data_IF_548973613097
#
_entry.id   IF_548973613097
#
_cell.length_a   1.000
_cell.length_b   1.000
_cell.length_c   1.000
_cell.angle_alpha   90.00
_cell.angle_beta   90.00
_cell.angle_gamma   90.00
#
_symmetry.space_group_name_H-M   'P 1'
#
loop_
_entity.id
_entity.type
_entity.pdbx_description
1 polymer ?
#
# COMPACT_ATOMS: atom_id res chain seq x y z
N UNK A 1 -17.51 8.12 -8.83
CA UNK A 1 -17.33 8.34 -7.50
C UNK A 1 -15.78 7.32 -7.29
N UNK A 2 -15.06 8.63 -6.73
CA UNK A 2 -13.83 7.64 -5.93
C UNK A 2 -13.82 6.62 -4.89
N UNK A 3 -13.94 5.64 -5.55
CA UNK A 3 -13.65 4.18 -3.93
C UNK A 3 -12.93 4.38 -3.63
N UNK A 4 -12.53 4.05 -2.17
CA UNK A 4 -11.45 3.66 -1.38
C UNK A 4 -11.64 2.57 -0.53
N UNK A 5 -10.49 1.61 -1.09
CA UNK A 5 -10.32 0.16 -0.70
C UNK A 5 -9.02 0.27 0.18
N UNK A 6 -9.58 -0.62 1.49
CA UNK A 6 -8.56 -0.52 2.88
C UNK A 6 -7.98 -1.84 3.25
N UNK A 7 -6.74 -2.20 2.96
CA UNK A 7 -6.01 -3.36 3.18
C UNK A 7 -5.29 -2.79 4.79
N UNK A 8 -5.21 -3.96 5.36
CA UNK A 8 -4.28 -3.99 6.57
C UNK A 8 -3.36 -4.75 6.72
N UNK A 9 -2.32 -4.43 6.68
CA UNK A 9 -1.36 -5.35 6.74
C UNK A 9 -0.09 -5.37 7.46
N UNK A 10 -0.58 -4.73 9.02
CA UNK A 10 0.04 -4.96 9.78
C UNK A 10 0.40 -5.80 10.80
N UNK A 11 1.18 -6.16 11.08
CA UNK A 11 1.79 -7.98 11.43
C UNK A 11 2.19 -9.27 10.43
N UNK A 12 1.88 -8.48 9.43
CA UNK A 12 2.00 -9.29 8.12
C UNK A 12 3.53 -9.48 7.46
N UNK A 13 4.33 -10.58 7.83
CA UNK A 13 5.51 -10.61 7.37
C UNK A 13 5.81 -10.53 5.71
N UNK A 14 6.95 -10.14 5.33
CA UNK A 14 7.73 -9.87 4.08
C UNK A 14 8.09 -11.24 3.30
N UNK A 15 7.95 -11.63 2.26
CA UNK A 15 7.20 -11.00 1.27
C UNK A 15 5.87 -10.98 1.11
N UNK A 16 4.93 -11.44 2.17
CA UNK A 16 4.10 -11.82 2.00
C UNK A 16 2.69 -9.97 1.99
N UNK A 17 3.14 -9.38 2.71
CA UNK A 17 2.53 -7.86 2.75
C UNK A 17 2.57 -7.51 0.69
N UNK A 18 4.19 -7.67 0.17
CA UNK A 18 3.92 -7.29 -0.70
C UNK A 18 3.05 -8.22 -2.06
N UNK A 19 2.91 -9.18 -1.86
CA UNK A 19 1.99 -9.68 -2.57
C UNK A 19 0.62 -9.68 -2.55
N UNK A 20 0.27 -9.14 -0.75
CA UNK A 20 -1.25 -8.80 -1.18
C UNK A 20 -1.68 -7.49 -1.79
N UNK A 21 -0.80 -6.82 -1.53
CA UNK A 21 -1.30 -5.63 -2.13
C UNK A 21 -1.19 -5.95 -3.54
N UNK A 22 0.07 -5.97 -4.43
CA UNK A 22 -0.20 -6.50 -5.85
C UNK A 22 -1.40 -7.11 -5.92
N UNK A 23 -2.16 -8.26 -5.20
CA UNK A 23 -3.24 -8.55 -5.44
C UNK A 23 -4.79 -7.39 -5.74
N UNK A 24 -4.46 -6.90 -4.50
CA UNK A 24 -5.28 -5.69 -4.27
C UNK A 24 -5.00 -4.46 -5.60
N UNK A 25 -4.16 -4.18 -5.79
CA UNK A 25 -4.01 -3.63 -6.68
C UNK A 25 -4.27 -3.87 -8.48
N UNK A 26 -4.36 -5.34 -8.45
CA UNK A 26 -4.87 -5.83 -9.65
C UNK A 26 -6.20 -5.59 -9.81
N UNK A 27 -7.35 -5.74 -8.52
CA UNK A 27 -8.52 -5.56 -8.44
C UNK A 27 -8.97 -3.85 -8.82
N UNK A 28 -8.50 -3.55 -8.75
CA UNK A 28 -8.56 -1.76 -8.28
C UNK A 28 -9.34 -1.27 -9.59
N UNK A 29 -10.34 -0.44 -9.43
CA UNK A 29 -10.94 -0.45 -10.52
C UNK A 29 -9.94 1.15 -10.89
N UNK A 30 -10.60 2.03 -12.13
CA UNK A 30 -9.32 2.90 -12.58
C UNK A 30 -9.43 4.35 -11.61
N UNK A 31 -10.62 4.72 -10.69
CA UNK A 31 -10.55 5.74 -10.32
C UNK A 31 -10.36 4.93 -8.69
N UNK A 32 -10.36 4.03 -8.31
CA UNK A 32 -10.23 3.50 -6.81
C UNK A 32 -8.75 3.89 -6.20
N UNK A 33 -8.92 3.91 -5.35
CA UNK A 33 -7.23 4.17 -4.55
C UNK A 33 -7.48 3.39 -3.03
N UNK A 34 -6.10 2.82 -2.96
CA UNK A 34 -6.07 1.41 -2.01
C UNK A 34 -5.01 2.23 -0.59
N UNK A 35 -5.61 2.27 0.53
CA UNK A 35 -5.20 2.86 1.80
C UNK A 35 -4.50 1.30 2.48
N UNK A 36 -3.56 1.52 2.63
CA UNK A 36 -2.65 0.39 3.20
C UNK A 36 -2.11 0.58 4.46
N UNK A 37 -2.09 0.13 5.66
CA UNK A 37 -1.24 0.13 6.89
C UNK A 37 -0.44 -0.93 6.99
N UNK A 38 0.94 -0.31 7.50
CA UNK A 38 2.12 -1.12 7.27
C UNK A 38 2.97 -0.71 8.58
N UNK A 39 3.69 -1.85 9.44
CA UNK A 39 4.86 -1.71 10.11
C UNK A 39 5.59 -0.68 9.45
N UNK A 40 6.37 -0.15 10.30
CA UNK A 40 7.37 0.70 10.21
C UNK A 40 8.69 -0.46 10.01
N UNK A 41 9.64 0.39 9.70
CA UNK A 41 10.93 -0.59 9.24
C UNK A 41 11.29 -1.61 8.33
N UNK A 42 11.78 -2.67 8.01
CA UNK A 42 11.92 -3.66 7.57
C UNK A 42 10.45 -3.89 6.26
N UNK A 43 9.47 -3.80 6.44
CA UNK A 43 8.03 -3.69 6.10
C UNK A 43 8.12 -2.92 4.93
N UNK A 44 7.83 -1.50 6.00
CA UNK A 44 7.80 -0.27 5.46
C UNK A 44 8.41 -0.22 4.17
N UNK A 45 9.94 -0.56 4.03
CA UNK A 45 11.20 -0.15 3.17
C UNK A 45 10.69 -1.40 2.41
N UNK A 46 9.94 -2.33 2.07
CA UNK A 46 9.98 -3.05 1.20
C UNK A 46 9.14 -2.99 0.55
N UNK A 47 7.77 -2.46 1.16
CA UNK A 47 7.31 -2.02 0.15
C UNK A 47 7.12 -0.74 -1.09
N UNK A 48 7.50 -0.28 0.15
CA UNK A 48 7.81 1.45 -0.80
C UNK A 48 8.75 1.57 -1.84
N UNK A 49 9.52 0.16 -1.63
CA UNK A 49 10.51 0.12 -2.35
C UNK A 49 10.14 -0.68 -3.93
N UNK A 50 9.08 -1.52 -3.80
CA UNK A 50 8.67 -2.09 -4.70
C UNK A 50 7.37 -1.37 -5.58
N UNK A 51 7.21 -0.49 -4.78
CA UNK A 51 6.02 0.40 -5.32
C UNK A 51 6.24 1.19 -6.05
N UNK A 52 7.42 1.79 -5.76
CA UNK A 52 8.31 2.62 -7.32
C UNK A 52 9.12 1.66 -8.54
N UNK A 53 9.16 0.32 -8.10
CA UNK A 53 9.66 -0.42 -9.29
C UNK A 53 8.74 -0.73 -9.86
N UNK A 54 7.03 -0.91 -9.73
CA UNK A 54 5.88 -0.66 -10.25
C UNK A 54 5.56 0.60 -10.83
N UNK A 55 6.24 1.95 -10.61
CA UNK A 55 5.80 2.94 -11.12
C UNK A 55 4.55 3.83 -10.46
N UNK A 56 4.05 2.68 -9.09
CA UNK A 56 2.75 3.76 -8.23
C UNK A 56 2.81 4.60 -7.81
N UNK A 57 2.28 5.75 -7.89
CA UNK A 57 2.43 6.76 -7.07
C UNK A 57 1.53 6.23 -5.87
N UNK A 58 1.92 6.71 -4.64
CA UNK A 58 1.45 7.26 -3.21
C UNK A 58 1.82 8.07 -2.42
N UNK A 59 1.06 8.15 -1.20
CA UNK A 59 1.29 9.04 -0.53
C UNK A 59 0.77 8.52 1.16
N UNK A 60 2.33 9.32 1.82
CA UNK A 60 1.56 9.10 2.80
C UNK A 60 1.09 9.94 4.20
N UNK A 61 -0.30 9.47 4.09
CA UNK A 61 -1.23 10.01 4.76
C UNK A 61 -0.97 9.88 6.76
N UNK A 62 -0.36 9.30 7.36
CA UNK A 62 -0.94 9.31 8.50
C UNK A 62 0.74 7.95 8.76
N UNK A 63 1.40 9.01 9.96
CA UNK A 63 2.49 8.15 11.00
C UNK A 63 2.08 7.99 12.39
N UNK A 64 2.40 6.81 12.69
CA UNK A 64 2.44 6.54 13.78
C UNK A 64 4.14 5.78 14.57
N UNK A 65 3.82 5.78 15.53
CA UNK A 65 5.41 5.50 16.14
C UNK A 65 5.66 4.16 15.69
N UNK A 66 4.81 3.06 15.31
CA UNK A 66 4.87 1.91 15.30
C UNK A 66 4.61 1.63 13.93
N UNK A 67 3.65 2.13 13.29
CA UNK A 67 3.08 1.79 11.37
C UNK A 67 2.95 3.41 10.82
N UNK A 68 2.36 2.89 9.96
CA UNK A 68 2.08 4.26 8.79
C UNK A 68 0.88 3.91 7.65
N UNK A 69 0.75 5.12 7.72
CA UNK A 69 -0.86 4.66 6.42
C UNK A 69 -0.19 5.15 5.48
N UNK A 70 -0.52 4.63 3.89
CA UNK A 70 -0.55 5.06 2.79
C UNK A 70 -0.92 4.96 2.21
N UNK A 71 -1.75 5.74 0.97
CA UNK A 71 -2.98 5.46 -0.06
C UNK A 71 -2.26 5.37 -1.33
N UNK A 72 -2.37 4.58 -2.04
CA UNK A 72 -1.80 4.08 -3.37
C UNK A 72 -2.54 4.35 -4.28
N UNK A 73 -2.44 5.37 -5.48
CA UNK A 73 -3.33 6.10 -6.84
C UNK A 73 -3.15 5.06 -7.94
N UNK A 74 -4.13 4.60 -8.30
CA UNK A 74 -4.62 3.85 -9.82
C UNK A 74 -4.44 4.87 -10.74
N UNK A 75 -3.49 5.15 -11.30
CA UNK A 75 -3.73 6.10 -12.49
C UNK A 75 -4.08 5.42 -13.78
N UNK A 76 -3.95 4.08 -13.91
CA UNK A 76 -3.96 3.55 -14.89
C UNK A 76 -5.81 4.02 -16.00
#
# INVERSE_FOLDING_TARGET
MTSLKYLDLKSVPCPLNVVKIKLALEKLSKNEQLIVELDKGEPEEMVLKNLKQMVYLYEQIKEHEKFLKIKILNEN
#
